data_IF_485430730606
#
_entry.id   IF_485430730606
#
_cell.length_a   1.000
_cell.length_b   1.000
_cell.length_c   1.000
_cell.angle_alpha   90.00
_cell.angle_beta   90.00
_cell.angle_gamma   90.00
#
_symmetry.space_group_name_H-M   'P 1'
#
loop_
_entity.id
_entity.type
_entity.pdbx_description
1 polymer ?
#
# COMPACT_ATOMS: atom_id res chain seq x y z
N UNK A 1 19.04 18.84 -5.35
CA UNK A 1 18.17 19.54 -5.30
C UNK A 1 17.10 18.60 -6.08
N UNK A 2 16.17 17.80 -5.78
CA UNK A 2 14.91 16.98 -6.48
C UNK A 2 13.84 17.74 -6.22
N UNK A 3 13.68 19.09 -6.30
CA UNK A 3 12.27 20.19 -6.25
C UNK A 3 11.85 19.69 -7.16
N UNK A 4 11.06 18.43 -7.44
CA UNK A 4 9.51 18.19 -8.22
C UNK A 4 8.83 17.50 -7.02
N UNK A 5 7.43 18.82 -6.93
CA UNK A 5 6.31 17.83 -6.11
C UNK A 5 5.99 16.24 -5.64
N UNK A 6 6.65 16.00 -4.85
CA UNK A 6 6.53 14.42 -4.52
C UNK A 6 5.17 14.26 -3.98
N UNK A 7 4.36 15.49 -4.37
CA UNK A 7 2.82 15.63 -3.67
C UNK A 7 1.57 14.60 -4.35
N UNK A 8 1.14 13.72 -4.29
CA UNK A 8 0.38 12.90 -5.07
C UNK A 8 -0.92 14.05 -5.51
N UNK A 9 -1.10 13.44 -6.88
CA UNK A 9 -2.16 14.35 -7.71
C UNK A 9 -3.26 13.63 -6.72
N UNK A 10 -4.31 14.51 -6.39
CA UNK A 10 -5.37 13.85 -6.13
C UNK A 10 -6.46 13.00 -7.17
N UNK A 11 -7.04 11.81 -7.32
CA UNK A 11 -7.51 10.87 -7.61
C UNK A 11 -6.55 9.61 -8.32
N UNK A 12 -5.31 10.19 -8.25
CA UNK A 12 -4.20 9.23 -8.69
C UNK A 12 -4.23 7.64 -7.71
N UNK A 13 -4.16 6.74 -8.17
CA UNK A 13 -3.91 5.55 -7.74
C UNK A 13 -2.77 5.46 -7.11
N UNK A 14 -2.96 4.78 -5.70
CA UNK A 14 -1.58 4.55 -4.66
C UNK A 14 -0.51 3.74 -5.02
N UNK A 15 -0.95 2.50 -5.83
CA UNK A 15 -0.20 2.13 -6.92
C UNK A 15 0.82 2.97 -7.90
N UNK A 16 -0.17 3.76 -8.86
CA UNK A 16 0.60 4.50 -10.08
C UNK A 16 1.35 5.52 -9.11
N UNK A 17 0.56 6.44 -8.36
CA UNK A 17 1.87 6.86 -7.24
C UNK A 17 3.11 6.34 -6.95
N UNK A 18 3.00 5.47 -6.35
CA UNK A 18 4.38 4.81 -5.88
C UNK A 18 5.55 4.42 -7.46
N UNK A 19 4.53 3.75 -8.43
CA UNK A 19 5.54 3.87 -9.55
C UNK A 19 6.42 4.92 -10.17
N UNK A 20 5.57 6.04 -9.95
CA UNK A 20 6.13 7.33 -10.55
C UNK A 20 7.21 7.50 -9.43
N UNK A 21 7.00 7.68 -7.86
CA UNK A 21 8.14 8.14 -6.92
C UNK A 21 9.13 7.04 -7.09
N UNK A 22 9.08 5.89 -7.08
CA UNK A 22 10.04 4.94 -7.02
C UNK A 22 10.59 4.68 -8.93
N UNK A 23 10.15 5.65 -9.73
CA UNK A 23 10.89 5.89 -11.14
C UNK A 23 11.03 3.76 -11.83
N UNK A 24 9.77 3.63 -11.52
CA UNK A 24 9.31 2.42 -12.47
C UNK A 24 7.99 2.33 -13.37
N UNK A 25 8.01 1.47 -13.92
CA UNK A 25 6.94 1.56 -14.97
C UNK A 25 5.60 0.33 -14.91
N UNK A 26 6.23 -0.64 -14.06
CA UNK A 26 5.40 -1.76 -13.98
C UNK A 26 5.35 -1.82 -12.59
N UNK A 27 3.98 -2.70 -12.07
CA UNK A 27 3.64 -3.59 -10.58
C UNK A 27 4.86 -4.12 -10.42
N UNK A 28 5.37 -5.52 -11.31
CA UNK A 28 5.76 -6.20 -10.95
C UNK A 28 7.33 -5.53 -10.49
N UNK A 29 8.30 -4.45 -11.33
CA UNK A 29 9.13 -3.60 -10.48
C UNK A 29 9.00 -3.02 -9.22
N UNK A 30 7.78 -2.41 -9.15
CA UNK A 30 7.60 -1.82 -7.96
C UNK A 30 7.07 -3.26 -6.81
N UNK A 31 6.71 -3.93 -6.91
CA UNK A 31 6.59 -5.22 -5.76
C UNK A 31 7.92 -5.69 -5.74
N UNK A 32 8.90 -5.99 -6.63
CA UNK A 32 10.58 -6.47 -6.41
C UNK A 32 11.24 -5.50 -5.56
N UNK A 33 10.98 -3.76 -5.88
CA UNK A 33 11.39 -3.08 -4.71
C UNK A 33 10.96 -3.24 -3.51
N UNK A 34 9.73 -3.39 -2.99
CA UNK A 34 8.95 -2.98 -1.92
C UNK A 34 9.26 -4.40 -1.53
N UNK A 35 9.35 -5.47 -2.22
CA UNK A 35 9.68 -6.83 -1.41
C UNK A 35 12.04 -6.64 -0.34
N UNK A 36 12.26 -5.89 -0.93
CA UNK A 36 13.45 -5.40 -0.61
C UNK A 36 13.30 -4.69 0.25
N UNK A 37 13.58 -4.74 1.46
CA UNK A 37 13.04 -3.30 2.74
C UNK A 37 14.55 -2.87 2.98
N UNK A 38 15.09 -3.52 2.72
CA UNK A 38 16.90 -2.82 2.72
C UNK A 38 17.04 -1.85 1.52
N UNK A 39 16.71 -1.97 0.50
CA UNK A 39 16.47 -0.94 -1.07
C UNK A 39 16.61 0.55 -0.35
N UNK A 40 17.30 1.45 -0.77
CA UNK A 40 17.07 3.16 -0.79
C UNK A 40 15.60 3.42 -1.53
N UNK A 41 15.20 2.66 -2.31
CA UNK A 41 13.88 3.11 -2.51
C UNK A 41 12.83 2.69 -2.32
N UNK A 42 12.78 1.52 -1.54
CA UNK A 42 12.44 1.17 -0.21
C UNK A 42 11.69 2.30 0.52
N UNK A 43 12.90 3.14 1.08
CA UNK A 43 12.96 4.18 2.16
C UNK A 43 12.05 5.41 1.54
N UNK A 44 12.65 5.91 -0.34
CA UNK A 44 11.70 6.81 -0.40
C UNK A 44 10.38 6.20 -0.61
N UNK A 45 10.09 4.89 -0.68
CA UNK A 45 8.64 4.87 -1.27
C UNK A 45 7.69 4.92 0.12
N UNK A 46 8.39 4.66 1.46
CA UNK A 46 7.79 4.57 2.61
C UNK A 46 7.73 6.59 3.04
N UNK A 47 8.79 6.89 2.72
CA UNK A 47 8.86 8.33 2.65
C UNK A 47 7.55 9.06 1.99
N UNK A 48 7.42 8.47 1.22
CA UNK A 48 6.73 9.21 0.14
C UNK A 48 4.96 8.81 0.61
N UNK A 49 4.46 7.65 1.07
CA UNK A 49 3.49 7.13 1.60
C UNK A 49 3.25 8.03 3.16
N UNK A 50 4.06 8.21 4.27
CA UNK A 50 4.29 8.62 5.29
C UNK A 50 3.27 10.21 5.30
N UNK A 51 1.87 10.15 5.82
CA UNK A 51 0.99 11.32 5.72
C UNK A 51 0.24 11.65 4.69
N UNK A 52 0.31 10.32 3.54
CA UNK A 52 -0.60 10.47 2.57
C UNK A 52 -1.96 10.37 2.90
N UNK A 53 -3.38 10.79 2.62
CA UNK A 53 -4.35 10.70 3.08
C UNK A 53 -4.84 9.87 1.22
N UNK A 54 -5.77 8.61 1.66
CA UNK A 54 -6.29 7.62 0.17
C UNK A 54 -7.42 7.33 1.09
N UNK A 55 -8.22 6.70 -0.06
CA UNK A 55 -9.53 6.56 0.21
C UNK A 55 -9.09 4.73 -0.72
N UNK A 56 -10.29 4.00 0.26
CA UNK A 56 -9.82 2.42 0.11
C UNK A 56 -11.22 2.38 -0.54
N UNK A 57 -11.35 2.58 -2.03
CA UNK A 57 -12.49 2.93 -2.76
C UNK A 57 -13.33 0.89 -3.09
N UNK A 58 -12.63 -0.22 -2.56
CA UNK A 58 -12.74 -1.66 -2.61
C UNK A 58 -13.95 -1.67 -1.19
N UNK A 59 -13.88 -0.91 -0.41
CA UNK A 59 -14.72 -0.91 0.66
C UNK A 59 -15.83 -0.70 0.75
N UNK A 60 -17.06 -1.34 1.09
CA UNK A 60 -18.40 -0.69 1.81
C UNK A 60 -18.56 -0.20 2.87
N UNK A 61 -18.69 1.34 3.23
CA UNK A 61 -18.72 2.79 2.01
C UNK A 61 -17.70 2.92 2.12
N UNK A 62 -16.96 3.44 1.22
CA UNK A 62 -16.02 4.14 0.83
C UNK A 62 -14.85 4.69 2.62
N UNK A 63 -14.37 4.21 2.62
CA UNK A 63 -13.30 4.92 3.93
C UNK A 63 -11.75 5.80 3.14
N UNK A 64 -11.85 6.60 4.48
CA UNK A 64 -10.59 7.57 3.87
C UNK A 64 -9.45 7.34 5.48
N UNK A 65 -8.30 6.80 4.67
CA UNK A 65 -7.38 6.75 5.50
C UNK A 65 -5.85 7.39 5.30
N UNK A 66 -5.39 7.45 6.84
CA UNK A 66 -4.06 8.14 6.60
C UNK A 66 -2.87 7.10 6.58
N UNK A 67 -2.24 7.20 5.72
CA UNK A 67 -0.87 6.50 5.66
C UNK A 67 0.39 6.52 6.39
N UNK A 68 0.31 5.61 7.61
CA UNK A 68 1.40 5.50 8.35
C UNK A 68 2.81 5.30 7.76
N UNK A 69 2.82 4.69 6.89
CA UNK A 69 3.88 3.64 6.39
C UNK A 69 3.48 2.54 5.48
N UNK A 70 4.80 1.65 5.16
CA UNK A 70 4.08 -0.02 4.58
C UNK A 70 4.12 -0.57 5.78
N UNK A 71 3.21 -1.75 5.57
CA UNK A 71 3.21 -3.05 6.01
C UNK A 71 3.41 -3.87 5.74
N UNK A 72 3.85 -5.39 6.53
CA UNK A 72 4.26 -6.47 5.85
C UNK A 72 3.46 -7.15 4.63
N UNK A 73 4.05 -7.84 3.72
CA UNK A 73 3.50 -8.36 2.43
C UNK A 73 2.32 -8.86 3.11
N UNK A 74 1.23 -8.86 2.10
CA UNK A 74 -0.28 -9.28 2.13
C UNK A 74 -0.38 -10.90 2.84
N UNK A 75 0.74 -11.53 2.08
CA UNK A 75 0.53 -13.25 2.38
C UNK A 75 1.17 -13.39 4.19
N UNK A 76 2.08 -12.53 4.41
CA UNK A 76 2.56 -12.45 5.89
C UNK A 76 1.75 -12.04 7.14
N UNK A 77 0.65 -10.88 6.80
CA UNK A 77 0.57 -10.12 8.15
C UNK A 77 -1.06 -11.05 8.44
N UNK A 78 -1.27 -11.46 9.04
CA UNK A 78 -2.41 -12.06 9.46
C UNK A 78 -3.13 -10.90 10.38
N UNK A 79 -5.00 -10.79 10.39
CA UNK A 79 -5.43 -10.53 11.67
C UNK A 79 -7.09 -11.27 11.89
N UNK A 80 -7.23 -11.35 12.66
CA UNK A 80 -8.79 -11.93 13.37
C UNK A 80 -9.95 -11.01 12.82
N UNK A 81 -10.84 -11.75 12.19
CA UNK A 81 -11.99 -11.03 11.83
C UNK A 81 -13.66 -12.00 12.37
N UNK A 82 -14.04 -11.29 12.84
CA UNK A 82 -15.81 -11.85 13.14
C UNK A 82 -16.78 -11.81 11.80
N UNK A 83 -16.73 -13.48 11.04
CA UNK A 83 -18.03 -13.86 9.92
C UNK A 83 -19.08 -13.64 10.87
N UNK A 84 -20.01 -14.37 9.79
CA UNK A 84 -21.19 -14.77 10.05
C UNK A 84 -21.50 -16.29 11.39
N UNK A 85 -20.27 -17.09 10.87
CA UNK A 85 -20.08 -18.17 11.33
C UNK A 85 -18.97 -18.68 12.68
N UNK A 86 -17.99 -17.12 12.68
CA UNK A 86 -17.86 -17.22 14.47
C UNK A 86 -16.02 -15.96 13.96
N UNK A 87 -15.07 -16.48 15.18
CA UNK A 87 -13.86 -15.72 14.64
C UNK A 87 -13.15 -16.60 13.45
N UNK A 88 -12.36 -15.34 12.84
CA UNK A 88 -11.49 -16.52 11.88
C UNK A 88 -10.23 -15.72 12.05
N UNK A 89 -9.07 -16.30 11.57
CA UNK A 89 -7.52 -15.48 11.66
C UNK A 89 -7.42 -15.62 9.95
N UNK A 90 -6.59 -15.12 9.02
CA UNK A 90 -6.68 -15.02 7.78
C UNK A 90 -5.51 -14.00 7.78
N UNK A 91 -4.89 -14.07 6.50
CA UNK A 91 -3.79 -13.05 6.05
C UNK A 91 -4.81 -12.58 5.30
N UNK A 92 -3.94 -11.42 5.07
CA UNK A 92 -4.88 -10.28 4.22
C UNK A 92 -4.95 -10.47 2.81
N UNK A 93 -4.15 -10.97 2.17
CA UNK A 93 -3.95 -11.91 0.93
C UNK A 93 -5.43 -12.87 0.76
N UNK A 94 -5.41 -14.06 1.76
CA UNK A 94 -6.41 -14.57 1.85
C UNK A 94 -7.79 -14.22 1.62
N UNK A 95 -7.95 -13.36 2.85
CA UNK A 95 -9.03 -12.60 3.43
C UNK A 95 -10.10 -11.61 1.74
N UNK A 96 -9.09 -11.49 1.13
CA UNK A 96 -9.33 -10.73 -0.15
C UNK A 96 -9.43 -11.07 -1.38
N UNK A 97 -9.22 -12.93 -1.24
CA UNK A 97 -9.17 -13.33 -2.76
C UNK A 97 -10.22 -14.79 -2.39
N UNK A 98 -11.54 -14.37 -0.96
CA UNK A 98 -12.55 -15.03 -1.04
C UNK A 98 -13.69 -14.48 -1.65
#
# INVERSE_FOLDING_TARGET
MLDGDLKPNPGTPVLEYLQHVCGVNSEKALADILGDESSGKYALALEALNGIRFRATHLAPDKKFHARGLGRSADKFSFEWKGNDGMHLDTVQSYFRK
#
